data_IF_326041145836
#
_entry.id   IF_326041145836
#
_cell.length_a   1.000
_cell.length_b   1.000
_cell.length_c   1.000
_cell.angle_alpha   90.00
_cell.angle_beta   90.00
_cell.angle_gamma   90.00
#
_symmetry.space_group_name_H-M   'P 1'
#
loop_
_entity.id
_entity.type
_entity.pdbx_description
1 polymer ?
#
# COMPACT_ATOMS: atom_id res chain seq x y z
N UNK A 1 31.68 40.20 -14.94
CA UNK A 1 32.82 39.07 -14.59
C UNK A 1 32.51 38.59 -13.40
N UNK A 2 31.51 37.47 -12.83
CA UNK A 2 31.16 36.97 -11.36
C UNK A 2 32.36 36.57 -11.17
N UNK A 3 32.92 37.02 -10.09
CA UNK A 3 33.96 36.78 -8.81
C UNK A 3 33.85 35.10 -8.84
N UNK A 4 35.19 34.58 -8.43
CA UNK A 4 35.38 33.43 -8.41
C UNK A 4 34.56 32.79 -6.58
N UNK A 5 34.65 33.78 -5.99
CA UNK A 5 33.70 32.90 -4.36
C UNK A 5 32.20 33.49 -5.15
N UNK A 6 31.78 34.21 -5.92
CA UNK A 6 30.56 34.02 -5.88
C UNK A 6 30.09 33.03 -6.58
N UNK A 7 30.64 32.29 -7.95
CA UNK A 7 30.74 30.93 -8.60
C UNK A 7 30.56 30.00 -7.68
N UNK A 8 31.70 30.03 -7.00
CA UNK A 8 31.48 28.43 -5.36
C UNK A 8 30.43 28.69 -5.23
N UNK A 9 29.89 29.40 -4.84
CA UNK A 9 28.21 29.88 -3.62
C UNK A 9 27.14 29.88 -4.27
N UNK A 10 27.65 29.81 -5.78
CA UNK A 10 26.33 29.18 -6.52
C UNK A 10 26.03 27.96 -6.89
N UNK A 11 27.18 27.49 -7.12
CA UNK A 11 27.62 25.29 -7.14
C UNK A 11 27.00 25.27 -6.49
N UNK A 12 27.48 25.56 -5.03
CA UNK A 12 27.11 25.06 -3.73
C UNK A 12 25.74 25.20 -3.27
N UNK A 13 25.03 26.21 -3.39
CA UNK A 13 23.09 26.27 -3.42
C UNK A 13 22.70 25.20 -4.34
N UNK A 14 23.15 25.32 -5.76
CA UNK A 14 22.91 24.47 -6.73
C UNK A 14 22.82 22.88 -6.57
N UNK A 15 23.93 22.64 -6.07
CA UNK A 15 24.33 21.02 -5.62
C UNK A 15 22.84 20.78 -3.98
N UNK A 16 22.72 21.52 -3.28
CA UNK A 16 22.12 21.52 -2.14
C UNK A 16 20.60 21.71 -2.68
N UNK A 17 20.08 22.26 -3.80
CA UNK A 17 18.86 21.89 -4.26
C UNK A 17 18.37 20.89 -4.77
N UNK A 18 19.92 20.02 -5.29
CA UNK A 18 19.70 18.78 -6.50
C UNK A 18 19.47 17.69 -5.37
N UNK A 19 20.71 18.11 -4.35
CA UNK A 19 20.15 16.44 -2.98
C UNK A 19 18.57 16.55 -2.69
N UNK A 20 18.32 18.14 -2.35
CA UNK A 20 17.27 17.99 -1.58
C UNK A 20 15.99 17.62 -2.15
N UNK A 21 15.91 18.17 -3.46
CA UNK A 21 15.12 17.39 -4.45
C UNK A 21 14.89 15.88 -5.10
N UNK A 22 16.49 14.87 -4.91
CA UNK A 22 16.41 13.43 -5.06
C UNK A 22 16.03 13.15 -3.95
N UNK A 23 15.66 13.78 -2.67
CA UNK A 23 15.55 12.78 -1.24
C UNK A 23 14.21 12.95 -1.39
N UNK A 24 13.05 12.93 -2.18
CA UNK A 24 11.61 13.01 -2.04
C UNK A 24 11.23 11.47 -2.55
N UNK A 25 12.10 10.77 -3.11
CA UNK A 25 11.29 9.67 -3.95
C UNK A 25 11.49 8.48 -3.18
N UNK A 26 11.02 8.13 -2.14
CA UNK A 26 10.41 6.97 -1.18
C UNK A 26 9.41 7.01 -0.36
N UNK A 27 8.02 7.98 -0.90
CA UNK A 27 6.62 7.85 -0.06
C UNK A 27 6.25 6.60 -1.05
N UNK A 28 6.01 5.18 -0.80
CA UNK A 28 5.10 4.65 -1.42
C UNK A 28 3.98 4.66 0.08
N UNK A 29 3.13 5.59 -0.75
CA UNK A 29 1.55 5.64 0.11
C UNK A 29 1.19 4.26 -0.79
N UNK A 30 0.66 3.54 0.49
CA UNK A 30 0.18 2.03 0.21
C UNK A 30 -1.30 2.63 0.51
N UNK A 31 -2.32 2.88 -0.71
CA UNK A 31 -3.21 2.69 -0.84
C UNK A 31 -4.17 1.59 -0.60
N UNK A 32 -5.08 2.10 0.76
CA UNK A 32 -5.89 0.90 1.22
C UNK A 32 -7.27 0.86 1.14
N UNK A 33 -8.46 0.41 0.59
CA UNK A 33 -9.68 0.23 0.77
C UNK A 33 -10.55 -0.35 2.10
N UNK A 34 -11.43 0.39 2.56
CA UNK A 34 -11.98 -0.33 4.03
C UNK A 34 -12.86 -1.20 3.20
N UNK A 35 -13.06 -1.96 4.08
CA UNK A 35 -13.86 -3.06 3.92
C UNK A 35 -14.91 -3.74 5.35
N UNK A 36 -15.94 -3.94 6.15
CA UNK A 36 -16.74 -4.35 7.20
C UNK A 36 -16.53 -6.05 7.18
N UNK A 37 -16.10 -6.29 8.42
CA UNK A 37 -16.90 -7.45 8.57
C UNK A 37 -17.09 -7.80 10.36
N UNK A 38 -18.50 -8.03 10.24
CA UNK A 38 -19.41 -7.63 11.30
C UNK A 38 -19.44 -6.64 11.46
N UNK A 39 -18.82 -6.42 12.89
CA UNK A 39 -18.90 -4.52 13.19
C UNK A 39 -17.45 -3.46 13.19
N UNK A 40 -16.50 -4.93 12.37
CA UNK A 40 -15.07 -4.37 12.71
C UNK A 40 -14.62 -3.80 11.65
N UNK A 41 -13.97 -2.48 11.45
CA UNK A 41 -13.68 -1.78 10.05
C UNK A 41 -12.56 -2.51 9.80
N UNK A 42 -11.92 -2.63 8.43
CA UNK A 42 -10.24 -3.30 8.06
C UNK A 42 -10.09 -2.65 7.14
N UNK A 43 -8.61 -2.87 7.12
CA UNK A 43 -8.03 -2.16 5.63
C UNK A 43 -7.16 -2.72 4.75
N UNK A 44 -7.62 -3.37 3.43
CA UNK A 44 -7.03 -3.99 2.36
C UNK A 44 -6.15 -3.04 1.58
N UNK A 45 -5.21 -3.54 1.23
CA UNK A 45 -4.34 -2.87 0.24
C UNK A 45 -5.21 -2.95 -0.89
N UNK A 46 -5.12 -1.84 -1.83
CA UNK A 46 -5.39 -1.54 -3.23
C UNK A 46 -5.08 -2.80 -4.06
N UNK A 47 -3.84 -3.04 -4.14
CA UNK A 47 -2.93 -4.40 -4.82
C UNK A 47 -4.09 -5.44 -4.49
N UNK A 48 -5.13 -5.88 -3.36
CA UNK A 48 -5.53 -7.08 -3.72
C UNK A 48 -7.36 -6.80 -3.72
N UNK A 49 -7.57 -7.89 -5.48
CA UNK A 49 -8.63 -7.51 -6.25
C UNK A 49 -9.68 -8.29 -5.47
N UNK A 50 -10.58 -7.36 -4.91
CA UNK A 50 -12.29 -7.68 -4.44
C UNK A 50 -12.61 -8.67 -5.17
N UNK A 51 -12.93 -10.13 -4.55
CA UNK A 51 -13.38 -11.19 -4.92
C UNK A 51 -15.23 -10.80 -4.37
N UNK A 52 -16.13 -11.47 -5.11
CA UNK A 52 -17.06 -12.16 -4.40
C UNK A 52 -16.68 -13.12 -3.75
N UNK A 53 -17.11 -13.62 -2.27
CA UNK A 53 -17.35 -14.13 -1.27
C UNK A 53 -17.95 -15.63 -2.22
N UNK A 54 -17.04 -17.17 -2.36
CA UNK A 54 -17.70 -18.20 -2.57
C UNK A 54 -18.50 -18.70 -1.69
N UNK A 55 -18.51 -18.00 -0.35
CA UNK A 55 -19.83 -18.68 0.84
C UNK A 55 -20.39 -18.02 1.70
N UNK A 56 -21.36 -18.42 1.74
CA UNK A 56 -21.87 -17.21 3.22
C UNK A 56 -21.08 -17.16 4.91
N UNK A 57 -20.13 -18.04 5.16
CA UNK A 57 -19.32 -18.18 6.01
C UNK A 57 -18.40 -16.68 5.37
N UNK A 58 -17.56 -16.81 4.21
CA UNK A 58 -16.86 -15.64 3.95
C UNK A 58 -17.73 -14.28 4.11
N UNK A 59 -16.74 -13.75 4.99
CA UNK A 59 -17.46 -12.14 4.81
C UNK A 59 -16.91 -10.96 3.76
N UNK A 60 -15.37 -11.80 3.31
CA UNK A 60 -14.87 -10.70 2.46
C UNK A 60 -13.40 -11.37 1.78
N UNK A 61 -13.20 -11.40 0.83
CA UNK A 61 -12.39 -12.50 -0.16
C UNK A 61 -11.84 -11.35 -1.05
N UNK A 62 -10.42 -11.94 -1.36
CA UNK A 62 -9.50 -10.69 -1.76
C UNK A 62 -8.49 -12.00 -2.53
N UNK A 63 -8.40 -11.31 -4.07
CA UNK A 63 -7.28 -11.78 -4.83
C UNK A 63 -5.95 -11.20 -4.99
N UNK A 64 -4.93 -12.54 -4.19
CA UNK A 64 -3.56 -11.21 -4.41
C UNK A 64 -2.58 -12.15 -4.95
N UNK A 65 -2.16 -11.23 -6.01
CA UNK A 65 -0.97 -11.04 -6.71
C UNK A 65 0.31 -10.86 -6.45
N UNK A 66 1.22 -11.23 -7.08
CA UNK A 66 2.52 -11.39 -6.64
C UNK A 66 3.42 -10.75 -7.67
N UNK A 67 4.20 -10.07 -8.30
CA UNK A 67 4.76 -9.98 -9.60
C UNK A 67 5.90 -11.44 -9.60
N UNK A 68 5.68 -12.22 -10.45
CA UNK A 68 6.27 -13.13 -10.89
C UNK A 68 6.01 -14.77 -10.41
N UNK A 69 4.73 -14.60 -10.04
CA UNK A 69 3.79 -15.81 -9.51
C UNK A 69 2.45 -15.76 -10.45
N UNK A 70 3.00 -16.51 -11.27
CA UNK A 70 1.17 -16.59 -11.90
C UNK A 70 -0.03 -17.36 -11.08
N UNK A 71 0.33 -18.15 -10.10
CA UNK A 71 -1.18 -18.42 -9.48
C UNK A 71 -1.38 -17.06 -8.52
N UNK A 72 -2.78 -17.01 -8.14
CA UNK A 72 -3.56 -16.22 -7.51
C UNK A 72 -3.51 -16.60 -6.08
N UNK A 73 -3.34 -15.86 -5.35
CA UNK A 73 -3.44 -16.12 -3.89
C UNK A 73 -5.11 -15.59 -3.47
N UNK A 74 -5.36 -16.18 -2.34
CA UNK A 74 -6.39 -16.14 -2.00
C UNK A 74 -6.28 -15.40 -0.58
N UNK A 75 -6.95 -13.96 -0.04
CA UNK A 75 -7.07 -13.61 1.33
C UNK A 75 -8.85 -13.60 1.47
N UNK A 76 -8.99 -14.53 2.86
CA UNK A 76 -10.42 -14.97 3.37
C UNK A 76 -10.92 -14.63 5.09
N UNK A 77 -11.55 -13.58 4.95
CA UNK A 77 -12.09 -13.50 6.00
C UNK A 77 -13.40 -13.94 6.85
N UNK A 78 -13.13 -14.31 7.52
CA UNK A 78 -14.27 -15.35 8.20
C UNK A 78 -14.91 -14.51 9.98
N UNK A 79 -16.13 -14.70 9.24
CA UNK A 79 -16.41 -14.45 11.47
C UNK A 79 -18.20 -15.22 11.32
N UNK A 80 -17.61 -15.61 12.88
CA UNK A 80 -18.70 -16.92 13.21
C UNK A 80 -19.61 -16.43 14.06
N UNK A 81 -19.35 -15.23 14.58
CA UNK A 81 -20.27 -14.87 15.49
C UNK A 81 -20.48 -15.72 16.79
N UNK A 82 -20.96 -14.53 18.10
CA UNK A 82 -21.08 -15.66 19.50
C UNK A 82 -21.20 -17.24 19.65
N UNK A 83 -22.11 -18.12 18.39
CA UNK A 83 -22.60 -19.67 18.40
C UNK A 83 -20.84 -19.76 17.83
N UNK A 84 -20.17 -19.55 17.10
CA UNK A 84 -19.02 -20.31 16.44
C UNK A 84 -19.19 -21.31 15.39
N UNK A 85 -18.20 -21.09 14.75
CA UNK A 85 -18.33 -22.41 13.56
C UNK A 85 -18.23 -23.78 14.17
N UNK A 86 -19.38 -24.75 14.24
CA UNK A 86 -18.87 -26.25 15.37
C UNK A 86 -18.16 -26.79 14.63
N UNK A 87 -17.21 -27.48 15.37
CA UNK A 87 -16.06 -28.11 15.27
C UNK A 87 -17.23 -29.93 14.74
#
# INVERSE_FOLDING_TARGET
>A
MKTPVEKYRIVTYVAFIVTFVMSSSAVYASEFHDFVVSDTKFKAPVSWGKMKPASSMRKAQFAVSRDGITDKGEVVFFYFGPGGAGG
#
